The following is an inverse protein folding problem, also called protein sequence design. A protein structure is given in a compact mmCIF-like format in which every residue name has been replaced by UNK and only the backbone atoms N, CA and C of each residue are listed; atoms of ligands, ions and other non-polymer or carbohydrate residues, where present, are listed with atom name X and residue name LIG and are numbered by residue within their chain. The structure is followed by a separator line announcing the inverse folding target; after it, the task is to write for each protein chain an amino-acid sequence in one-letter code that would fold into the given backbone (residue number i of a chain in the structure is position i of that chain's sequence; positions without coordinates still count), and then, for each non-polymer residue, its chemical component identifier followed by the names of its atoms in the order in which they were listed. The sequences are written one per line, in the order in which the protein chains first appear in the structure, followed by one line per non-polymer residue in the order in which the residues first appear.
data_IF_392550687527
#
_entry.id   IF_392550687527
#
_cell.length_a   1.000
_cell.length_b   1.000
_cell.length_c   1.000
_cell.angle_alpha   90.00
_cell.angle_beta   90.00
_cell.angle_gamma   90.00
#
_symmetry.space_group_name_H-M   'P 1'
#
loop_
_entity.id
_entity.type
_entity.pdbx_description
1 polymer ?
#
# COMPACT_ATOMS: atom_id res chain seq x y z
N UNK A 1 -3.12 1.16 -10.52
CA UNK A 1 -2.80 1.95 -10.57
C UNK A 1 -0.83 1.31 -10.60
N UNK A 2 0.28 2.02 -10.41
CA UNK A 2 1.14 1.10 -10.84
C UNK A 2 2.35 0.67 -9.56
N UNK A 3 2.77 -0.15 -9.41
CA UNK A 3 3.85 -0.99 -7.97
C UNK A 3 4.93 -1.00 -9.13
N UNK A 4 6.06 -0.97 -8.01
CA UNK A 4 7.58 -1.29 -8.67
C UNK A 4 7.47 -3.00 -8.72
N UNK A 5 7.60 -2.96 -10.36
CA UNK A 5 7.11 -4.50 -10.79
C UNK A 5 8.12 -5.18 -10.41
N UNK A 6 9.43 -5.04 -9.96
CA UNK A 6 10.54 -5.35 -9.80
C UNK A 6 10.41 -6.19 -8.00
N UNK A 7 10.03 -5.46 -7.51
CA UNK A 7 9.82 -5.56 -5.99
C UNK A 7 8.44 -6.41 -5.93
N UNK A 8 7.37 -6.07 -6.60
CA UNK A 8 6.44 -6.86 -6.20
C UNK A 8 6.85 -8.51 -7.02
N UNK A 9 7.40 -8.84 -8.37
CA UNK A 9 7.45 -10.06 -8.39
C UNK A 9 8.65 -10.93 -7.36
N UNK A 10 9.19 -10.02 -6.78
CA UNK A 10 10.24 -10.52 -5.50
C UNK A 10 9.66 -10.96 -3.78
N UNK A 11 8.08 -10.14 -3.61
CA UNK A 11 7.47 -9.99 -2.62
C UNK A 11 7.13 -11.34 -2.47
N UNK A 12 7.16 -11.97 -1.03
CA UNK A 12 6.59 -12.99 -0.32
C UNK A 12 5.75 -12.89 0.34
N UNK A 13 6.08 -12.22 1.50
CA UNK A 13 4.71 -11.11 2.95
C UNK A 13 4.77 -10.14 2.49
N UNK A 14 3.83 -10.14 2.58
CA UNK A 14 2.45 -8.27 2.70
C UNK A 14 2.56 -8.73 4.60
N UNK A 15 3.05 -7.69 5.28
CA UNK A 15 2.45 -7.01 6.03
C UNK A 15 1.02 -6.01 6.00
N UNK A 16 0.11 -6.18 6.19
CA UNK A 16 -0.98 -5.23 6.76
C UNK A 16 -0.75 -4.05 7.60
N UNK A 17 -0.55 -3.03 7.46
CA UNK A 17 -0.88 -1.47 8.45
C UNK A 17 -1.52 -0.70 9.12
N UNK A 18 -2.02 -0.82 9.79
CA UNK A 18 -3.48 0.37 10.04
C UNK A 18 -2.48 1.60 10.73
N UNK A 19 -2.86 2.42 9.71
CA UNK A 19 -1.76 3.61 10.16
C UNK A 19 -2.01 4.53 11.18
N UNK A 20 -1.44 4.91 12.01
CA UNK A 20 -1.25 6.36 13.15
C UNK A 20 -1.05 7.23 12.65
N UNK A 21 -0.53 7.52 11.72
CA UNK A 21 0.76 9.13 11.20
C UNK A 21 0.89 8.75 10.01
N UNK A 22 1.25 10.23 9.76
CA UNK A 22 1.86 10.88 7.98
C UNK A 22 3.43 10.90 8.40
N UNK A 23 4.52 9.78 7.73
CA UNK A 23 6.01 10.13 7.97
C UNK A 23 5.98 11.82 7.87
N UNK A 24 7.55 11.85 9.06
CA UNK A 24 7.59 13.34 9.04
C UNK A 24 9.01 13.74 7.69
N UNK A 25 9.36 12.39 7.18
CA UNK A 25 10.10 12.79 6.20
C UNK A 25 9.86 11.33 4.91
N UNK A 26 10.32 11.57 3.40
CA UNK A 26 10.13 10.35 2.74
C UNK A 26 10.67 9.37 2.53
N UNK A 27 11.94 9.04 3.90
CA UNK A 27 12.92 8.41 4.20
C UNK A 27 12.25 7.14 5.44
N UNK A 28 11.35 8.01 6.04
CA UNK A 28 11.17 7.12 7.19
C UNK A 28 9.90 6.10 7.15
N UNK A 29 9.98 5.13 7.72
CA UNK A 29 8.89 4.11 7.72
C UNK A 29 7.40 4.71 7.77
N UNK A 30 6.04 4.35 7.20
CA UNK A 30 4.95 4.52 7.31
C UNK A 30 4.57 4.14 9.18
N UNK A 31 4.06 4.29 9.86
CA UNK A 31 3.50 4.37 11.60
C UNK A 31 2.87 4.02 11.83
N UNK A 32 1.90 2.55 12.15
CA UNK A 32 1.19 1.80 12.50
C UNK A 32 1.81 0.65 13.11
N UNK A 33 0.10 0.15 13.30
CA UNK A 33 0.04 -1.12 14.00
C UNK A 33 -0.01 -2.14 12.98
N UNK A 34 0.80 -3.23 12.90
CA UNK A 34 0.86 -4.60 12.24
C UNK A 34 -0.85 -5.47 12.46
N UNK A 35 -1.90 -6.12 11.41
CA UNK A 35 -2.79 -5.91 11.93
C UNK A 35 -2.99 -7.35 10.97
N UNK A 36 -2.52 -7.81 10.22
CA UNK A 36 -2.33 -9.07 9.19
C UNK A 36 -0.86 -9.27 8.81
N UNK A 37 -0.99 -10.72 8.37
CA UNK A 37 0.37 -10.92 7.69
C UNK A 37 -0.64 -11.64 6.48
N UNK A 38 0.18 -11.04 5.08
CA UNK A 38 -0.37 -11.96 3.50
C UNK A 38 0.96 -12.65 3.21
N UNK A 39 0.59 -14.25 2.83
CA UNK A 39 1.96 -14.76 2.35
C UNK A 39 1.05 -15.47 1.19
N UNK A 40 2.39 -15.88 0.44
CA UNK A 40 1.94 -16.75 -1.01
C UNK A 40 1.14 -15.90 -1.39
N UNK A 41 -0.14 -16.98 -1.82
CA UNK A 41 -0.92 -16.71 -3.24
C UNK A 41 -1.33 -15.41 -2.53
N UNK A 42 -2.30 -15.39 -1.20
CA UNK A 42 -3.02 -13.91 -0.99
C UNK A 42 -1.88 -12.45 -0.76
N UNK A 43 -0.48 -12.93 -0.65
CA UNK A 43 -0.09 -11.49 -1.12
C UNK A 43 -0.20 -11.02 -2.46
N UNK A 44 -0.07 -12.38 -3.24
CA UNK A 44 0.26 -11.68 -4.88
C UNK A 44 -1.23 -11.66 -5.76
N UNK A 45 -2.64 -12.36 -4.51
CA UNK A 45 -4.14 -11.73 -4.96
C UNK A 45 -3.91 -10.13 -4.46
N UNK A 46 -3.83 -9.77 -3.70
CA UNK A 46 -3.52 -8.92 -3.12
C UNK A 46 -2.74 -7.20 -3.75
N UNK A 47 -1.73 -7.91 -4.53
CA UNK A 47 -0.63 -6.63 -5.25
C UNK A 47 -1.66 -6.83 -6.81
N UNK A 48 -1.68 -7.97 -7.14
CA UNK A 48 -2.85 -7.70 -8.18
C UNK A 48 -3.85 -6.85 -8.20
N UNK A 49 -4.50 -7.07 -6.83
CA UNK A 49 -5.65 -6.26 -6.83
C UNK A 49 -5.39 -5.22 -6.85
N UNK A 50 -4.41 -4.94 -6.27
CA UNK A 50 -3.64 -3.03 -5.94
C UNK A 50 -3.44 -2.51 -7.15
N UNK A 51 -2.64 -2.97 -8.24
CA UNK A 51 -2.75 -2.54 -9.20
C UNK A 51 -3.82 -2.22 -10.23
N UNK A 52 -5.07 -2.96 -10.09
CA UNK A 52 -6.44 -3.18 -11.10
C UNK A 52 -6.99 -1.55 -10.69
N UNK A 53 -6.61 -1.23 -9.78
CA UNK A 53 -6.81 0.31 -9.47
C UNK A 53 -7.32 1.15 -9.60
N UNK A 54 -8.29 1.99 -10.62
CA UNK A 54 -8.36 2.75 -11.68
C UNK A 54 -7.35 4.46 -10.92
N UNK A 55 -6.85 5.10 -12.34
CA UNK A 55 -6.51 6.28 -11.65
C UNK A 55 -7.76 7.01 -11.44
N UNK A 56 -7.40 8.32 -10.50
CA UNK A 56 -8.18 9.23 -10.24
C UNK A 56 -7.60 10.63 -10.17
N UNK A 57 -8.03 12.04 -10.44
CA UNK A 57 -7.35 13.33 -9.68
C UNK A 57 -7.29 13.03 -7.99
N UNK A 58 -6.83 13.99 -7.95
CA UNK A 58 -6.35 14.45 -6.47
C UNK A 58 -7.77 15.04 -6.00
N UNK A 59 -8.03 14.91 -5.04
CA UNK A 59 -9.03 15.25 -4.00
C UNK A 59 -8.78 16.03 -2.32
N UNK A 60 -9.28 16.69 -2.45
CA UNK A 60 -8.78 17.64 -0.99
C UNK A 60 -8.82 17.02 0.13
N UNK A 61 -7.67 16.36 0.84
CA UNK A 61 -7.49 16.31 1.84
C UNK A 61 -6.07 15.94 2.32
N UNK A 62 -5.42 16.62 3.26
CA UNK A 62 -3.83 16.70 3.79
C UNK A 62 -3.24 15.24 3.61
N UNK A 63 -3.60 14.59 3.20
CA UNK A 63 -3.30 12.93 3.70
C UNK A 63 -3.67 12.70 4.89
N UNK A 64 -4.20 12.00 5.36
CA UNK A 64 -4.74 11.05 6.08
C UNK A 64 -4.78 9.73 6.06
N UNK A 65 -3.89 9.03 5.66
CA UNK A 65 -3.66 7.39 5.08
C UNK A 65 -4.48 6.70 6.56
N UNK A 66 -5.68 5.60 6.47
CA UNK A 66 -6.07 4.76 7.18
C UNK A 66 -5.47 3.86 7.39
N UNK A 67 -4.70 2.88 6.24
CA UNK A 67 -4.42 1.45 5.69
C UNK A 67 -2.82 2.28 5.11
N UNK A 68 -1.97 0.65 5.12
CA UNK A 68 -1.06 0.71 4.50
C UNK A 68 -0.55 -0.78 4.32
N UNK A 69 0.32 -0.63 3.61
CA UNK A 69 1.18 -2.71 3.21
C UNK A 69 2.60 -2.26 3.30
N UNK A 70 3.84 -3.24 4.29
CA UNK A 70 4.94 -3.42 3.69
C UNK A 70 4.96 -4.92 3.05
N UNK A 71 5.66 -4.54 1.72
CA UNK A 71 5.98 -5.70 1.19
C UNK A 71 7.53 -6.57 1.60
N UNK A 72 7.93 -7.56 1.74
CA UNK A 72 8.88 -7.88 1.99
C UNK A 72 9.45 -9.28 0.97
N UNK A 73 10.82 -9.12 0.92
CA UNK A 73 11.48 -10.68 0.04
C UNK A 73 11.93 -11.55 1.04
N UNK A 74 12.05 -12.50 0.61
CA UNK A 74 12.34 -13.87 1.22
C UNK A 74 13.02 -13.90 2.60
N UNK A 75 14.30 -13.56 2.89
CA UNK A 75 14.74 -12.97 3.52
C UNK A 75 14.29 -12.22 4.59
N UNK A 76 13.23 -11.60 4.59
CA UNK A 76 12.21 -10.93 5.22
C UNK A 76 13.23 -9.21 6.41
N UNK A 77 14.66 -9.62 5.51
CA UNK A 77 15.39 -8.32 6.61
C UNK A 77 15.39 -6.85 5.25
N UNK A 78 14.74 -6.75 4.84
CA UNK A 78 14.54 -5.94 4.04
C UNK A 78 13.00 -5.68 3.73
N UNK A 79 12.46 -4.23 3.70
CA UNK A 79 10.81 -3.90 2.99
C UNK A 79 11.17 -3.27 1.84
N UNK A 80 10.57 -3.83 0.76
CA UNK A 80 11.18 -3.97 -0.90
C UNK A 80 10.45 -2.46 -1.21
N UNK A 81 9.26 -2.79 -0.42
CA UNK A 81 8.56 -0.84 -0.58
C UNK A 81 7.54 -0.99 0.50
N UNK A 82 7.48 -0.14 0.96
CA UNK A 82 5.88 0.24 1.84
C UNK A 82 4.75 1.25 0.59
N UNK A 83 3.32 1.38 0.98
CA UNK A 83 2.19 1.84 0.35
C UNK A 83 1.57 2.45 1.08
N UNK A 84 1.13 3.64 1.59
CA UNK A 84 -0.25 3.85 2.00
C UNK A 84 -1.21 4.65 1.53
N UNK A 85 -2.44 3.95 1.93
CA UNK A 85 -3.44 4.00 1.03
C UNK A 85 -4.14 5.25 1.72
N UNK A 86 -4.85 6.65 1.36
CA UNK A 86 -6.16 7.52 1.96
C UNK A 86 -6.97 7.31 0.86
N UNK A 87 -7.77 6.82 1.26
CA UNK A 87 -9.16 5.96 0.56
C UNK A 87 -10.16 7.73 0.76
N UNK A 88 -10.12 8.08 1.73
CA UNK A 88 -10.50 9.45 1.85
C UNK A 88 -9.98 11.07 0.80
N UNK A 89 -8.63 10.95 0.03
CA UNK A 89 -8.25 11.68 -0.60
C UNK A 89 -7.66 11.14 -1.64
N UNK A 90 -7.80 9.65 -1.71
CA UNK A 90 -8.04 9.07 -3.30
C UNK A 90 -6.45 8.83 -3.77
N UNK A 91 -5.60 9.08 -2.70
CA UNK A 91 -4.00 9.22 -2.73
C UNK A 91 -3.56 7.98 -1.90
N UNK A 92 -2.30 7.92 -2.98
CA UNK A 92 -1.32 6.37 -2.58
C UNK A 92 -0.08 7.18 -2.20
N UNK A 93 0.86 7.06 -1.24
CA UNK A 93 1.90 7.27 -1.29
C UNK A 93 2.76 5.74 -1.21
N UNK A 94 3.87 5.57 -2.10
CA UNK A 94 4.92 4.39 -1.77
C UNK A 94 6.37 5.35 -1.64
N UNK A 95 6.91 4.10 -0.79
CA UNK A 95 8.64 4.56 -0.60
C UNK A 95 9.23 3.19 -0.73
N UNK A 96 10.44 3.09 -0.43
CA UNK A 96 11.32 1.91 -0.94
C UNK A 96 12.23 2.05 -1.78
N UNK A 97 13.62 1.27 -1.11
CA UNK A 97 14.63 1.53 -2.63
C UNK A 97 14.43 0.95 -3.79
N UNK A 98 13.22 0.16 -3.76
CA UNK A 98 13.03 -0.54 -5.50
C UNK A 98 11.70 0.59 -5.69
N UNK A 99 11.17 2.03 -5.14
CA UNK A 99 10.39 2.55 -5.93
C UNK A 99 10.97 3.51 -6.29
N UNK A 100 10.87 3.76 -7.98
CA UNK A 100 10.80 4.48 -8.97
C UNK A 100 10.08 6.02 -7.94
N UNK A 101 10.79 7.19 -8.41
CA UNK A 101 10.05 8.65 -8.03
C UNK A 101 9.09 9.04 -8.17
N UNK A 102 8.36 8.32 -9.85
CA UNK A 102 7.01 8.72 -10.90
C UNK A 102 6.23 7.78 -10.42
N UNK A 103 6.93 6.65 -9.12
CA UNK A 103 5.41 6.29 -8.31
C UNK A 103 5.21 6.25 -7.07
N UNK A 104 5.99 6.66 -6.23
CA UNK A 104 6.56 7.73 -5.28
C UNK A 104 4.72 8.52 -4.61
N UNK A 105 3.63 8.88 -5.44
CA UNK A 105 2.52 9.49 -4.95
C UNK A 105 1.99 9.04 -6.60
N UNK A 106 0.94 8.58 -6.26
CA UNK A 106 0.39 8.42 -7.37
C UNK A 106 -1.95 8.57 -6.82
N UNK A 107 -2.44 8.55 -7.82
CA UNK A 107 -4.40 9.05 -7.12
C UNK A 107 -4.85 7.84 -7.81
N UNK A 108 -5.91 7.23 -6.85
CA UNK A 108 -6.52 6.42 -7.15
C UNK A 108 -8.24 6.32 -6.57
N UNK A 109 -9.22 6.10 -8.07
CA UNK A 109 -10.86 5.94 -7.36
C UNK A 109 -10.86 4.87 -6.34
N UNK A 110 -11.04 5.63 -5.14
CA UNK A 110 -11.42 4.89 -3.77
C UNK A 110 -13.02 4.36 -4.02
N UNK A 111 -13.84 5.05 -5.20
CA UNK A 111 -15.05 4.45 -5.14
C UNK A 111 -15.27 3.70 -6.75
N UNK A 112 -14.34 2.92 -6.48
CA UNK A 112 -14.14 2.07 -7.76
C UNK A 112 -14.40 0.41 -7.09
N UNK A 113 -14.96 -0.54 -7.49
CA UNK A 113 -14.95 -1.64 -6.73
C UNK A 113 -13.47 -2.65 -6.76
N UNK A 114 -12.81 -2.46 -7.09
CA UNK A 114 -11.81 -2.51 -7.07
C UNK A 114 -10.75 -2.53 -5.11
N UNK A 115 -10.95 -0.82 -5.68
CA UNK A 115 -10.55 -0.08 -4.36
C UNK A 115 -11.98 -0.22 -2.63
N UNK A 116 -12.87 -0.46 -3.63
CA UNK A 116 -13.78 -1.03 -2.19
C UNK A 116 -13.35 -2.70 -1.93
N UNK A 117 -12.84 -3.51 -2.62
CA UNK A 117 -12.83 -4.51 -2.45
C UNK A 117 -10.99 -4.44 -1.34
N UNK A 118 -10.17 -3.75 -1.76
CA UNK A 118 -9.22 -3.35 -1.50
C UNK A 118 -9.84 -3.05 0.34
N UNK A 119 -10.02 -2.39 0.38
CA UNK A 119 -10.68 -1.46 1.95
C UNK A 119 -11.17 -2.82 2.37
N UNK A 120 -11.83 -3.24 2.30
CA UNK A 120 -12.76 -4.19 2.36
C UNK A 120 -11.85 -5.65 3.32
N UNK A 121 -11.06 -5.88 2.39
CA UNK A 121 -9.44 -6.73 2.95
C UNK A 121 -9.00 -5.99 4.21
N UNK A 122 -8.75 -5.06 3.81
CA UNK A 122 -8.11 -4.14 5.27
C UNK A 122 -8.78 -4.17 6.30
N UNK A 123 -10.03 -4.13 6.17
CA UNK A 123 -10.63 -4.04 7.67
C UNK A 123 -11.37 -5.78 8.25
N UNK A 124 -11.34 -6.59 7.34
CA UNK A 124 -11.36 -7.82 7.91
C UNK A 124 -10.57 -8.16 8.20
N UNK A 125 -9.05 -7.53 7.84
CA UNK A 125 -7.59 -7.89 8.62
C UNK A 125 -7.89 -7.55 9.49
N UNK A 126 -7.98 -6.54 10.41
CA UNK A 126 -8.03 -5.69 11.63
C UNK A 126 -9.16 -6.10 12.76
N UNK A 127 -9.05 -7.28 12.97
CA UNK A 127 -10.73 -7.07 14.48
C UNK A 127 -10.07 -6.57 15.26
#
# INVERSE_FOLDING_TARGET
MHLPARAVAATVLIEVVRMSGVPIRSDTPFTGKVVAHWVGNEAAEALALIETLPGSQQHRCGFSPGWGIRAYEDSLDLVLFEAAFCFRCHEVRTHGTAVPPALSTQFFDADAAPARTLLALFREAAP
#
